data_IF_215009566574
#
_entry.id   IF_215009566574
#
_cell.length_a   1.000
_cell.length_b   1.000
_cell.length_c   1.000
_cell.angle_alpha   90.00
_cell.angle_beta   90.00
_cell.angle_gamma   90.00
#
_symmetry.space_group_name_H-M   'P 1'
#
loop_
_entity.id
_entity.type
_entity.pdbx_description
1 polymer ?
#
# COMPACT_ATOMS: atom_id res chain seq x y z
N UNK A 1 -9.06 -25.26 -1.24
CA UNK A 1 -8.21 -24.19 -0.46
C UNK A 1 -8.77 -22.69 -0.66
N UNK A 2 -9.03 -22.09 0.32
CA UNK A 2 -9.88 -20.99 -0.10
C UNK A 2 -8.54 -19.68 -0.41
N UNK A 3 -8.61 -18.98 -1.61
CA UNK A 3 -7.90 -18.26 -1.95
C UNK A 3 -7.82 -17.48 -0.99
N UNK A 4 -6.31 -17.17 -0.42
CA UNK A 4 -5.27 -16.27 0.27
C UNK A 4 -5.71 -15.18 0.43
N UNK A 5 -5.48 -14.40 -1.18
CA UNK A 5 -5.98 -13.55 -1.93
C UNK A 5 -7.43 -13.45 -2.14
N UNK A 6 -8.08 -12.82 -1.85
CA UNK A 6 -9.32 -12.52 -2.84
C UNK A 6 -9.61 -11.11 -2.99
N UNK A 7 -9.72 -10.91 -4.43
CA UNK A 7 -9.96 -9.78 -5.61
C UNK A 7 -11.98 -9.85 -5.33
N UNK A 8 -11.94 -8.69 -5.33
CA UNK A 8 -14.04 -8.19 -5.65
C UNK A 8 -13.85 -6.75 -6.22
N UNK A 9 -14.51 -7.13 -6.87
CA UNK A 9 -14.62 -5.43 -7.76
C UNK A 9 -16.24 -4.91 -7.66
N UNK A 10 -16.58 -3.87 -6.95
CA UNK A 10 -17.57 -3.03 -7.01
C UNK A 10 -17.65 -1.66 -7.50
N UNK A 11 -18.71 -1.08 -7.89
CA UNK A 11 -18.87 0.44 -8.42
C UNK A 11 -17.18 1.23 -8.71
N UNK A 12 -16.62 0.37 -9.25
CA UNK A 12 -15.43 0.51 -10.09
C UNK A 12 -14.23 0.71 -8.88
N UNK A 13 -14.48 -0.01 -7.76
CA UNK A 13 -13.31 -0.07 -6.63
C UNK A 13 -12.80 -1.60 -6.50
N UNK A 14 -11.69 -1.46 -6.76
CA UNK A 14 -10.87 -3.50 -6.43
C UNK A 14 -10.85 -3.53 -5.04
N UNK A 15 -11.44 -4.48 -4.34
CA UNK A 15 -10.99 -4.63 -3.00
C UNK A 15 -9.83 -5.87 -3.04
N UNK A 16 -8.93 -5.61 -2.82
CA UNK A 16 -8.43 -7.29 -1.82
C UNK A 16 -7.71 -7.16 -0.74
N UNK A 17 -8.38 -7.99 -0.13
CA UNK A 17 -8.45 -8.85 0.74
C UNK A 17 -7.30 -10.04 1.25
N UNK A 18 -6.37 -9.45 2.10
CA UNK A 18 -5.75 -11.09 2.93
C UNK A 18 -6.62 -11.53 3.30
N UNK A 19 -6.76 -12.66 3.33
CA UNK A 19 -7.65 -13.65 3.40
C UNK A 19 -7.29 -15.12 4.37
N UNK A 20 -6.04 -15.28 5.25
CA UNK A 20 -6.15 -16.18 6.45
C UNK A 20 -6.19 -15.45 7.80
N UNK A 21 -7.53 -15.69 8.35
CA UNK A 21 -7.98 -14.71 9.27
C UNK A 21 -7.71 -15.71 10.84
N UNK A 22 -7.37 -17.00 10.47
CA UNK A 22 -6.64 -17.78 11.04
C UNK A 22 -5.24 -17.94 12.07
N UNK A 23 -4.63 -17.13 10.99
CA UNK A 23 -3.22 -17.08 11.16
C UNK A 23 -2.92 -15.28 11.14
N UNK A 24 -3.93 -14.66 11.11
CA UNK A 24 -4.20 -13.25 11.51
C UNK A 24 -3.24 -12.34 10.54
N UNK A 25 -4.02 -13.28 9.08
CA UNK A 25 -3.05 -12.91 7.48
C UNK A 25 -1.78 -12.71 7.69
N UNK A 26 -1.14 -13.83 8.06
CA UNK A 26 0.78 -13.55 7.97
C UNK A 26 0.60 -13.72 6.99
N UNK A 27 1.87 -13.10 6.02
CA UNK A 27 2.01 -12.97 4.50
C UNK A 27 2.95 -14.33 4.46
N UNK A 28 2.70 -15.10 3.96
CA UNK A 28 3.12 -16.36 3.47
C UNK A 28 3.60 -16.20 1.80
N UNK A 29 3.86 -17.37 1.10
CA UNK A 29 4.86 -17.11 -0.32
C UNK A 29 3.73 -16.80 -1.07
N UNK A 30 2.18 -17.73 -1.02
CA UNK A 30 1.03 -17.28 -1.73
C UNK A 30 0.75 -15.97 -1.85
N UNK A 31 0.51 -15.32 -0.57
CA UNK A 31 0.11 -13.95 -0.43
C UNK A 31 1.05 -12.87 -0.74
N UNK A 32 2.51 -13.10 -0.54
CA UNK A 32 3.20 -12.12 -1.28
C UNK A 32 3.67 -12.49 -2.80
N UNK A 33 4.29 -13.01 -2.81
CA UNK A 33 4.33 -13.11 -4.40
C UNK A 33 2.93 -13.68 -5.55
N UNK A 34 1.46 -13.11 -5.00
CA UNK A 34 0.37 -13.25 -6.31
C UNK A 34 0.38 -12.28 -5.74
N UNK A 35 0.19 -11.25 -5.04
CA UNK A 35 -0.05 -9.69 -4.69
C UNK A 35 0.39 -8.86 -5.82
N UNK A 36 1.69 -8.80 -6.09
CA UNK A 36 1.99 -8.22 -7.73
C UNK A 36 1.20 -8.47 -8.84
N UNK A 37 0.94 -9.52 -8.99
CA UNK A 37 0.20 -10.19 -10.27
C UNK A 37 -1.37 -9.94 -10.00
N UNK A 38 -1.57 -9.75 -8.75
CA UNK A 38 -3.52 -9.40 -9.02
C UNK A 38 -3.59 -7.72 -8.69
N UNK A 39 -2.06 -7.29 -7.97
CA UNK A 39 -2.69 -5.58 -8.60
C UNK A 39 -2.43 -5.34 -10.31
N UNK A 40 -1.30 -5.80 -10.90
CA UNK A 40 -1.10 -5.70 -12.72
C UNK A 40 -2.48 -6.20 -13.46
N UNK A 41 -2.82 -7.33 -12.87
CA UNK A 41 -4.50 -7.65 -13.30
C UNK A 41 -5.36 -6.62 -12.89
N UNK A 42 -5.48 -6.01 -12.32
CA UNK A 42 -6.60 -4.98 -12.25
C UNK A 42 -5.91 -3.89 -13.10
N UNK A 43 -4.67 -3.39 -13.20
CA UNK A 43 -4.47 -2.28 -13.66
C UNK A 43 -4.31 -2.20 -15.00
N UNK A 44 -3.89 -3.53 -15.74
CA UNK A 44 -3.72 -3.72 -17.30
C UNK A 44 -5.34 -4.14 -18.12
N UNK A 45 -5.98 -4.71 -16.79
CA UNK A 45 -7.76 -4.88 -17.54
C UNK A 45 -8.54 -3.72 -17.00
N UNK A 46 -7.89 -2.99 -16.63
CA UNK A 46 -8.98 -1.61 -16.24
C UNK A 46 -10.37 -2.28 -15.32
N UNK A 47 -10.02 -2.89 -14.31
CA UNK A 47 -11.83 -3.71 -13.99
C UNK A 47 -11.90 -2.41 -12.82
N UNK A 48 -10.75 -1.42 -12.63
CA UNK A 48 -11.18 -0.41 -11.17
C UNK A 48 -10.11 0.40 -11.13
N UNK A 49 -10.66 2.12 -10.36
CA UNK A 49 -10.10 2.99 -10.91
C UNK A 49 -9.88 3.61 -9.15
N UNK A 50 -9.58 2.42 -8.51
CA UNK A 50 -8.88 2.71 -6.77
C UNK A 50 -8.86 1.04 -6.61
N UNK A 51 -8.40 1.08 -5.54
CA UNK A 51 -7.86 -0.19 -4.67
C UNK A 51 -8.14 -0.27 -3.38
N UNK A 52 -8.83 -0.94 -2.67
CA UNK A 52 -8.65 -1.11 -1.18
C UNK A 52 -7.96 -2.20 -0.68
N UNK A 53 -7.25 -2.14 -0.12
CA UNK A 53 -6.29 -3.79 0.92
C UNK A 53 -6.62 -3.48 2.14
N UNK A 54 -7.44 -4.39 2.46
CA UNK A 54 -7.51 -4.94 3.61
C UNK A 54 -7.51 -6.42 4.24
N UNK A 55 -7.61 -6.64 5.54
CA UNK A 55 -7.99 -7.82 5.61
C UNK A 55 -8.68 -8.37 5.85
N UNK A 56 -9.26 -9.79 5.95
CA UNK A 56 -10.55 -10.78 6.34
C UNK A 56 -10.43 -11.12 8.13
N UNK A 57 -11.26 -10.73 8.62
CA UNK A 57 -10.91 -11.10 10.02
C UNK A 57 -10.89 -9.64 11.06
N UNK A 58 -10.20 -10.63 12.32
CA UNK A 58 -9.55 -9.91 13.53
C UNK A 58 -8.67 -8.84 13.50
N UNK A 59 -7.45 -8.68 12.15
CA UNK A 59 -6.68 -8.04 11.83
C UNK A 59 -5.93 -7.68 10.21
N UNK A 60 -5.81 -6.77 10.02
CA UNK A 60 -5.11 -6.36 8.75
C UNK A 60 -3.91 -7.60 8.47
N UNK A 61 -3.01 -7.88 9.45
CA UNK A 61 -1.89 -8.91 9.53
C UNK A 61 -0.72 -8.57 9.90
N UNK A 62 -0.22 -10.21 10.50
CA UNK A 62 0.70 -9.87 11.59
C UNK A 62 1.88 -9.77 11.38
N UNK A 63 2.55 -9.80 9.65
CA UNK A 63 3.30 -9.69 9.23
C UNK A 63 3.96 -10.69 8.39
N UNK A 64 5.22 -11.72 8.47
CA UNK A 64 6.07 -12.01 7.56
C UNK A 64 5.09 -13.60 8.60
N UNK A 65 4.58 -14.73 7.84
CA UNK A 65 4.99 -16.12 8.23
C UNK A 65 6.39 -16.61 8.61
N UNK A 66 6.52 -16.71 9.75
CA UNK A 66 7.54 -17.27 10.60
C UNK A 66 7.97 -18.22 10.02
N UNK A 67 7.12 -19.75 9.73
CA UNK A 67 7.48 -20.44 8.87
C UNK A 67 7.84 -20.17 7.82
N UNK A 68 7.38 -19.83 6.70
CA UNK A 68 8.45 -19.02 5.57
C UNK A 68 10.09 -18.69 5.33
N UNK A 69 9.82 -17.78 6.45
CA UNK A 69 11.07 -16.97 7.03
C UNK A 69 11.74 -17.87 7.13
N UNK A 70 12.04 -19.24 8.38
CA UNK A 70 12.30 -19.85 8.96
C UNK A 70 13.06 -21.00 7.39
N UNK A 71 12.32 -21.34 6.41
CA UNK A 71 12.35 -22.53 5.42
C UNK A 71 13.27 -21.13 4.48
N UNK A 72 12.98 -20.51 4.51
CA UNK A 72 14.22 -19.94 3.04
C UNK A 72 14.91 -19.44 3.20
N UNK A 73 16.00 -19.43 4.57
CA UNK A 73 16.70 -19.07 4.71
C UNK A 73 17.95 -19.81 5.06
N UNK A 74 17.30 -21.37 4.59
CA UNK A 74 18.85 -22.25 4.25
C UNK A 74 19.29 -22.36 5.59
N UNK A 75 19.53 -22.28 6.68
CA UNK A 75 20.30 -22.10 7.52
C UNK A 75 21.16 -23.31 7.99
N UNK A 76 22.02 -23.92 8.09
CA UNK A 76 22.82 -24.70 8.43
C UNK A 76 22.55 -24.29 10.17
N UNK A 77 22.67 -25.36 10.88
CA UNK A 77 22.98 -25.44 12.55
C UNK A 77 23.57 -24.93 12.54
N UNK A 78 25.42 -24.62 11.83
CA UNK A 78 26.73 -23.76 12.27
C UNK A 78 26.31 -22.10 12.01
N UNK A 79 24.94 -21.82 11.63
CA UNK A 79 24.68 -20.45 10.61
C UNK A 79 25.70 -20.02 9.74
N UNK A 80 26.29 -20.98 9.01
CA UNK A 80 27.68 -21.13 8.00
C UNK A 80 26.62 -20.35 6.62
N UNK A 81 26.93 -19.79 5.42
CA UNK A 81 25.60 -19.69 4.46
C UNK A 81 27.12 -19.97 3.06
N UNK A 82 26.88 -20.95 2.09
CA UNK A 82 27.01 -20.52 1.12
C UNK A 82 27.26 -19.45 -0.03
N UNK A 83 28.30 -19.06 -0.92
CA UNK A 83 28.10 -18.03 -1.94
C UNK A 83 26.28 -18.00 -2.83
N UNK A 84 26.15 -19.52 -2.46
CA UNK A 84 24.97 -20.10 -3.70
C UNK A 84 23.89 -19.71 -2.88
N UNK A 85 23.62 -19.78 -1.22
CA UNK A 85 22.36 -19.57 -0.30
C UNK A 85 22.33 -18.23 -0.07
N UNK A 86 23.28 -17.13 -0.26
CA UNK A 86 23.37 -15.79 -0.37
C UNK A 86 22.94 -14.97 -1.72
N UNK A 87 23.11 -15.78 -2.72
CA UNK A 87 22.67 -15.24 -4.02
C UNK A 87 20.89 -15.85 -3.64
N UNK A 88 20.63 -17.05 -3.54
CA UNK A 88 19.19 -16.68 -2.94
C UNK A 88 18.96 -16.47 -2.37
N UNK A 89 19.18 -16.05 -0.73
CA UNK A 89 18.62 -15.33 0.03
C UNK A 89 18.73 -13.08 -0.77
N UNK A 90 19.32 -12.84 -1.68
CA UNK A 90 19.29 -12.09 -2.74
C UNK A 90 17.91 -11.85 -3.37
N UNK A 91 18.20 -12.79 -3.75
CA UNK A 91 16.57 -12.87 -5.02
C UNK A 91 15.59 -13.31 -4.35
N UNK A 92 15.36 -13.57 -2.99
CA UNK A 92 14.30 -13.68 -1.64
C UNK A 92 13.97 -12.35 -1.83
N UNK A 93 14.75 -11.47 -0.91
CA UNK A 93 14.47 -10.21 -0.53
C UNK A 93 14.21 -9.55 -1.53
N UNK A 94 14.96 -9.31 -2.84
CA UNK A 94 14.13 -8.86 -4.24
C UNK A 94 12.63 -8.94 -4.59
N UNK A 95 12.50 -10.56 -4.41
CA UNK A 95 10.82 -10.46 -4.86
C UNK A 95 9.81 -9.98 -3.85
N UNK A 96 10.58 -9.92 -2.31
CA UNK A 96 10.09 -9.65 -1.11
C UNK A 96 9.34 -8.09 -1.50
N UNK A 97 10.71 -6.99 -1.69
CA UNK A 97 10.64 -6.21 -2.16
C UNK A 97 9.78 -5.54 -3.40
N UNK A 98 9.67 -6.29 -4.48
CA UNK A 98 8.62 -5.90 -5.68
C UNK A 98 7.26 -6.49 -5.60
N UNK A 99 7.26 -7.10 -4.26
CA UNK A 99 5.72 -7.29 -3.73
C UNK A 99 5.43 -5.78 -3.34
N UNK A 100 5.46 -5.22 -2.32
CA UNK A 100 5.24 -4.02 -2.39
C UNK A 100 5.28 -2.39 -2.94
N UNK A 101 6.32 -3.14 -3.98
CA UNK A 101 6.79 -1.56 -4.83
C UNK A 101 5.57 -1.81 -6.06
N UNK A 102 5.33 -2.67 -6.41
CA UNK A 102 4.02 -2.81 -6.84
C UNK A 102 2.77 -2.33 -6.35
N UNK A 103 2.68 -2.15 -5.21
CA UNK A 103 1.58 -1.35 -4.59
C UNK A 103 2.07 -0.45 -4.95
N UNK A 104 2.94 0.54 -4.61
CA UNK A 104 3.54 1.88 -4.82
C UNK A 104 3.36 2.33 -6.39
N UNK A 105 3.80 1.53 -7.38
CA UNK A 105 3.73 1.91 -8.60
C UNK A 105 2.29 1.49 -9.18
N UNK A 106 1.23 0.98 -8.58
CA UNK A 106 0.48 0.33 -9.24
C UNK A 106 -0.67 2.51 -9.80
N UNK A 107 -1.40 1.63 -10.90
CA UNK A 107 -1.41 3.16 -11.64
C UNK A 107 -2.44 4.04 -10.95
N UNK A 108 -3.78 3.03 -10.67
CA UNK A 108 -4.44 3.81 -9.68
C UNK A 108 -4.09 3.91 -8.03
N UNK A 109 -4.92 4.72 -7.31
CA UNK A 109 -4.50 4.62 -6.11
C UNK A 109 -4.95 3.65 -5.19
N UNK A 110 -4.15 3.46 -3.97
CA UNK A 110 -4.20 2.40 -3.27
C UNK A 110 -4.21 2.97 -2.24
N UNK A 111 -5.75 2.60 -1.15
CA UNK A 111 -5.98 2.83 0.06
C UNK A 111 -6.00 1.30 1.10
N UNK A 112 -5.33 2.10 1.97
CA UNK A 112 -5.03 0.61 2.63
C UNK A 112 -5.47 0.59 4.07
N UNK A 113 -6.85 0.04 4.62
CA UNK A 113 -7.56 -0.40 5.79
C UNK A 113 -6.70 -0.96 6.51
N UNK A 114 -5.93 -0.41 7.94
CA UNK A 114 -5.24 -1.34 8.54
C UNK A 114 -6.58 -1.71 10.26
N UNK A 115 -6.47 -2.45 10.65
CA UNK A 115 -7.10 -3.29 11.92
C UNK A 115 -6.30 -3.96 13.00
N UNK A 116 -6.55 -4.09 14.18
CA UNK A 116 -5.94 -5.13 14.87
C UNK A 116 -4.66 -5.18 14.63
N UNK A 117 -3.47 -6.25 14.09
CA UNK A 117 -2.44 -6.29 13.77
C UNK A 117 -1.99 -6.13 12.59
N UNK A 118 -0.82 -4.97 12.17
CA UNK A 118 -0.62 -4.41 11.59
C UNK A 118 1.73 -4.34 12.08
N UNK A 119 2.34 -5.72 11.57
CA UNK A 119 3.37 -6.04 12.56
C UNK A 119 4.66 -6.18 11.36
N UNK A 120 5.70 -5.60 11.19
CA UNK A 120 6.12 -5.73 10.64
C UNK A 120 6.19 -5.76 9.11
N UNK A 121 6.64 -6.72 8.60
CA UNK A 121 6.02 -6.91 6.84
C UNK A 121 4.40 -6.33 6.13
N UNK A 122 3.71 -6.07 7.13
CA UNK A 122 2.35 -5.52 7.20
C UNK A 122 2.39 -3.97 7.53
N UNK A 123 3.44 -3.54 8.15
CA UNK A 123 3.80 -2.25 8.60
C UNK A 123 4.56 -1.67 7.00
N UNK A 124 5.36 -2.40 6.49
CA UNK A 124 6.11 -2.00 5.31
C UNK A 124 5.08 -2.46 4.06
N UNK A 125 3.87 -3.39 3.95
CA UNK A 125 2.80 -2.81 3.11
C UNK A 125 2.48 -1.79 2.89
N UNK A 126 1.82 -1.41 4.29
CA UNK A 126 0.78 0.26 4.87
C UNK A 126 1.83 1.09 4.04
N UNK A 127 2.97 1.25 4.54
CA UNK A 127 3.78 2.42 3.81
C UNK A 127 4.01 2.38 2.22
N UNK A 128 3.58 1.44 1.54
CA UNK A 128 3.78 1.25 0.04
C UNK A 128 2.28 2.14 -0.67
N UNK A 129 1.26 1.90 0.08
CA UNK A 129 0.10 2.28 -0.03
C UNK A 129 0.01 3.80 -0.21
N UNK A 130 -1.20 4.40 -1.32
CA UNK A 130 -0.64 6.06 -1.24
C UNK A 130 -1.47 6.98 -0.09
N UNK A 131 -2.70 5.90 0.57
CA UNK A 131 -3.81 6.49 1.43
C UNK A 131 -3.71 5.41 2.69
N UNK A 132 -3.86 5.89 3.94
CA UNK A 132 -3.84 5.04 5.00
C UNK A 132 -4.78 5.45 5.91
N UNK A 133 -5.74 4.31 6.54
CA UNK A 133 -6.83 4.57 7.44
C UNK A 133 -6.93 3.47 8.31
N UNK A 134 -7.00 3.82 9.45
CA UNK A 134 -7.05 2.17 10.78
C UNK A 134 -7.84 2.87 11.34
N UNK A 135 -8.08 1.80 12.63
CA UNK A 135 -8.91 1.68 13.78
C UNK A 135 -7.85 2.49 15.07
N UNK A 136 -8.79 3.27 15.93
CA UNK A 136 -7.93 3.88 16.96
C UNK A 136 -6.82 2.44 17.54
N UNK A 137 -7.44 1.29 17.67
CA UNK A 137 -6.60 0.37 19.06
C UNK A 137 -5.86 -0.45 17.57
N UNK A 138 -5.82 -0.41 16.20
CA UNK A 138 -4.80 -0.90 15.65
C UNK A 138 -3.48 -0.74 15.84
N UNK A 139 -2.34 -1.67 15.91
CA UNK A 139 -1.44 -1.96 16.20
C UNK A 139 -0.34 -2.47 15.42
N UNK A 140 0.67 -1.80 15.25
CA UNK A 140 1.94 -0.69 13.98
C UNK A 140 3.43 -1.07 15.38
N UNK A 141 4.21 -1.94 14.56
CA UNK A 141 5.43 -2.10 14.61
C UNK A 141 6.49 -2.31 13.19
N UNK A 142 7.68 -1.46 13.88
CA UNK A 142 8.46 -1.70 12.84
C UNK A 142 9.16 -2.55 13.55
N UNK A 143 9.06 -4.14 13.85
CA UNK A 143 9.47 -5.04 14.80
C UNK A 143 11.01 -6.00 14.56
N UNK A 144 10.84 -5.55 13.23
CA UNK A 144 12.68 -6.58 12.82
C UNK A 144 13.68 -6.36 13.47
N UNK A 145 14.32 -5.17 13.91
CA UNK A 145 15.46 -5.02 15.01
C UNK A 145 15.44 -5.44 16.41
N UNK A 146 13.75 -6.00 16.67
CA UNK A 146 13.92 -7.38 18.02
C UNK A 146 14.11 -8.63 17.48
N UNK A 147 13.97 -8.98 16.18
CA UNK A 147 14.13 -10.44 15.67
C UNK A 147 15.99 -10.18 15.29
N UNK A 148 16.79 -9.30 15.61
CA UNK A 148 17.90 -8.92 14.54
C UNK A 148 18.16 -9.00 13.40
N UNK A 149 17.30 -8.52 12.65
CA UNK A 149 17.51 -8.21 11.31
C UNK A 149 16.84 -6.48 10.96
N UNK A 150 17.29 -5.93 9.80
CA UNK A 150 16.87 -4.56 8.99
C UNK A 150 15.61 -5.03 8.48
N UNK A 151 14.87 -3.73 9.02
CA UNK A 151 13.62 -3.78 7.92
C UNK A 151 14.09 -3.56 6.28
N UNK A 152 14.11 -4.47 5.75
CA UNK A 152 14.77 -4.45 4.70
C UNK A 152 13.68 -5.09 2.96
N UNK A 153 12.49 -4.63 3.20
CA UNK A 153 11.23 -4.61 2.25
C UNK A 153 10.30 -3.24 2.10
N UNK A 154 11.05 -1.92 2.48
CA UNK A 154 11.04 -0.83 1.92
C UNK A 154 10.17 0.13 3.03
N UNK A 155 9.58 0.60 4.51
CA UNK A 155 9.38 0.92 5.57
C UNK A 155 10.53 2.43 5.65
N UNK A 156 11.67 1.71 5.75
CA UNK A 156 12.64 2.38 6.49
C UNK A 156 12.79 3.29 5.00
N UNK A 157 12.73 3.40 3.68
CA UNK A 157 12.86 4.11 2.98
C UNK A 157 11.29 5.06 2.45
N UNK A 158 10.05 4.36 2.88
CA UNK A 158 9.34 5.39 2.36
C UNK A 158 8.53 5.94 3.37
N UNK A 159 8.18 5.33 5.20
CA UNK A 159 7.94 5.98 5.83
C UNK A 159 9.04 7.09 5.87
N UNK A 160 9.90 7.53 6.41
CA UNK A 160 10.43 8.72 6.41
C UNK A 160 10.34 10.01 5.69
N UNK A 161 9.37 9.46 4.26
CA UNK A 161 8.86 10.50 3.20
C UNK A 161 7.39 12.03 4.06
N UNK A 162 7.06 10.31 5.00
CA UNK A 162 5.96 11.04 5.19
C UNK A 162 5.51 10.85 6.52
N UNK A 163 6.37 11.04 7.83
CA UNK A 163 6.67 10.68 9.22
C UNK A 163 7.97 11.47 9.43
N UNK A 164 7.80 11.94 10.73
CA UNK A 164 9.39 12.24 10.66
C UNK A 164 10.71 12.14 11.19
N UNK A 165 11.84 12.05 10.81
CA UNK A 165 12.61 11.16 10.96
C UNK A 165 12.79 10.92 12.50
N UNK A 166 12.85 11.55 13.10
CA UNK A 166 12.95 11.25 14.73
C UNK A 166 11.70 9.93 14.90
N UNK A 167 10.46 10.30 14.31
CA UNK A 167 9.74 9.29 15.07
C UNK A 167 9.97 8.29 14.26
N UNK A 168 10.32 7.75 12.78
CA UNK A 168 10.74 6.26 12.51
C UNK A 168 11.59 6.27 12.95
N UNK A 169 13.24 6.85 13.26
CA UNK A 169 14.28 6.30 13.93
C UNK A 169 13.74 5.58 15.46
N UNK A 170 13.27 6.59 16.13
CA UNK A 170 12.89 5.94 17.37
C UNK A 170 11.79 4.43 17.18
N UNK A 171 10.98 4.65 16.46
CA UNK A 171 9.95 3.49 16.43
C UNK A 171 11.14 2.20 15.78
N UNK A 172 11.93 2.20 14.67
CA UNK A 172 12.65 1.41 14.25
C UNK A 172 13.67 0.92 15.04
N UNK A 173 14.46 1.67 16.02
CA UNK A 173 15.69 1.44 16.66
C UNK A 173 14.49 0.56 18.07
N UNK A 174 13.84 0.75 18.50
CA UNK A 174 13.11 0.25 19.59
C UNK A 174 12.00 -0.74 19.22
N UNK A 175 12.14 -0.85 17.90
CA UNK A 175 10.78 -2.31 17.58
C UNK A 175 9.69 -1.82 18.25
N UNK A 176 9.38 -0.68 19.20
CA UNK A 176 7.95 -1.02 20.14
C UNK A 176 6.73 -0.60 19.51
N UNK A 177 5.45 -1.62 19.61
CA UNK A 177 4.56 -1.21 18.94
C UNK A 177 4.14 0.16 19.55
N UNK A 178 3.02 0.71 18.49
CA UNK A 178 2.27 1.98 18.47
C UNK A 178 1.00 1.52 18.11
N UNK A 179 -0.18 2.50 18.58
CA UNK A 179 -1.54 2.36 18.39
C UNK A 179 -2.13 3.35 16.70
N UNK A 180 -2.86 3.16 16.64
CA UNK A 180 -3.50 3.80 15.81
C UNK A 180 -3.68 5.47 15.87
N UNK A 181 -4.17 5.61 17.17
CA UNK A 181 -4.37 7.58 17.39
C UNK A 181 -2.27 7.71 17.95
N UNK A 182 -1.39 7.07 18.05
CA UNK A 182 -0.11 7.37 17.93
C UNK A 182 0.29 7.77 15.98
N UNK A 183 -0.29 6.64 15.57
CA UNK A 183 -0.06 6.65 13.89
C UNK A 183 -0.66 7.97 13.41
N UNK A 184 -1.75 8.16 13.71
CA UNK A 184 -2.35 9.43 13.34
C UNK A 184 -1.73 10.69 13.25
N UNK A 185 -1.24 10.92 14.97
CA UNK A 185 -0.66 11.70 15.63
C UNK A 185 0.88 11.96 14.73
N UNK A 186 1.46 11.24 14.39
CA UNK A 186 2.84 11.24 13.75
C UNK A 186 2.55 10.96 12.08
N UNK A 187 1.25 10.88 11.28
CA UNK A 187 0.76 11.51 10.14
C UNK A 187 1.35 10.08 9.48
N UNK A 188 1.57 9.00 10.45
CA UNK A 188 1.32 7.29 9.16
C UNK A 188 0.53 6.91 8.94
N UNK A 189 -0.62 7.11 9.31
CA UNK A 189 -2.21 7.00 8.86
C UNK A 189 -3.17 8.68 8.99
N UNK A 190 -4.15 8.37 7.77
CA UNK A 190 -4.51 9.79 7.78
C UNK A 190 -5.58 10.34 8.64
N UNK A 191 -6.61 8.97 8.99
CA UNK A 191 -7.45 9.27 9.67
C UNK A 191 -7.70 7.95 10.91
N UNK A 192 -8.52 8.15 11.58
CA UNK A 192 -8.86 6.95 12.74
C UNK A 192 -10.06 7.10 13.23
N UNK A 193 -10.62 5.41 13.12
CA UNK A 193 -11.93 4.65 13.13
C UNK A 193 -12.09 4.22 14.25
N UNK A 194 -13.55 4.35 15.31
CA UNK A 194 -13.59 3.00 16.51
C UNK A 194 -13.64 2.09 16.04
N UNK A 195 -13.98 1.44 15.37
CA UNK A 195 -13.84 0.13 14.89
C UNK A 195 -13.87 0.04 13.27
N UNK A 196 -14.01 -1.75 12.59
CA UNK A 196 -13.79 -2.12 11.40
C UNK A 196 -14.76 -1.85 10.60
N UNK A 197 -16.17 -1.26 11.26
CA UNK A 197 -16.86 -0.91 10.31
C UNK A 197 -16.74 0.15 10.24
N UNK A 198 -17.00 1.26 10.69
CA UNK A 198 -17.04 2.57 10.77
C UNK A 198 -15.59 2.90 9.00
N UNK A 199 -14.71 2.01 9.95
CA UNK A 199 -12.95 2.26 9.12
C UNK A 199 -13.50 1.53 7.77
N UNK A 200 -14.38 0.51 7.41
CA UNK A 200 -14.80 -0.03 5.82
C UNK A 200 -15.49 0.90 5.33
N UNK A 201 -16.36 1.40 6.01
CA UNK A 201 -17.64 2.36 5.24
C UNK A 201 -16.68 3.82 5.09
N UNK A 202 -15.94 4.87 5.85
CA UNK A 202 -15.23 5.71 5.31
C UNK A 202 -14.46 5.41 4.24
N UNK A 203 -13.52 4.16 4.10
CA UNK A 203 -12.17 3.86 3.05
C UNK A 203 -13.08 3.28 1.55
N UNK A 204 -14.45 2.92 2.05
CA UNK A 204 -15.14 2.58 0.68
C UNK A 204 -15.42 3.69 -0.09
N UNK A 205 -16.07 4.84 0.97
CA UNK A 205 -16.71 5.83 0.24
C UNK A 205 -15.33 7.12 -0.37
N UNK A 206 -14.86 7.02 0.54
CA UNK A 206 -13.23 8.07 -0.31
C UNK A 206 -12.99 7.01 -1.58
N UNK A 207 -13.07 5.71 -1.80
CA UNK A 207 -12.21 4.90 -2.68
C UNK A 207 -13.63 5.15 -4.07
N UNK A 208 -15.25 4.87 -3.83
CA UNK A 208 -15.80 5.53 -4.79
C UNK A 208 -15.66 6.96 -5.34
N UNK A 209 -15.35 7.65 -4.24
CA UNK A 209 -15.29 9.56 -4.13
C UNK A 209 -13.49 9.18 -5.51
N UNK A 210 -12.81 8.81 -5.24
CA UNK A 210 -11.69 9.06 -6.07
C UNK A 210 -12.05 8.28 -7.39
N UNK A 211 -12.69 7.01 -7.49
CA UNK A 211 -12.66 6.16 -8.62
C UNK A 211 -14.19 6.62 -9.46
N UNK A 212 -14.99 8.07 -8.91
CA UNK A 212 -15.72 9.12 -9.92
C UNK A 212 -15.04 9.94 -10.47
N UNK A 213 -14.45 10.22 -10.37
CA UNK A 213 -12.93 11.19 -11.11
C UNK A 213 -12.89 10.62 -12.22
N UNK A 214 -12.40 11.46 -13.03
CA UNK A 214 -11.38 11.19 -14.53
C UNK A 214 -10.27 9.94 -14.72
N UNK A 215 -10.47 8.88 -14.39
CA UNK A 215 -9.24 7.86 -14.22
C UNK A 215 -7.88 7.94 -14.68
N UNK A 216 -7.62 8.63 -16.11
CA UNK A 216 -6.79 8.91 -16.56
C UNK A 216 -5.58 10.22 -15.60
N UNK A 217 -6.79 11.31 -15.36
CA UNK A 217 -6.18 12.32 -14.44
C UNK A 217 -5.87 11.94 -12.94
N UNK A 218 -6.19 11.12 -12.59
CA UNK A 218 -6.38 10.79 -11.04
C UNK A 218 -4.87 9.45 -11.36
N UNK A 219 -4.77 8.65 -12.46
CA UNK A 219 -3.37 8.25 -12.84
C UNK A 219 -2.26 9.17 -12.88
N UNK A 220 -2.42 10.57 -14.03
CA UNK A 220 -1.48 11.10 -13.87
C UNK A 220 -0.81 12.28 -13.06
N UNK A 221 -2.00 12.34 -11.87
CA UNK A 221 -2.09 12.74 -10.53
C UNK A 221 -0.70 12.03 -9.28
N UNK A 222 -1.62 10.64 -9.61
CA UNK A 222 -0.57 10.15 -8.94
C UNK A 222 1.50 9.95 -9.08
N UNK A 223 1.12 9.68 -10.42
CA UNK A 223 2.63 9.63 -11.31
C UNK A 223 3.00 11.22 -11.26
N UNK A 224 2.55 12.64 -11.37
CA UNK A 224 3.15 13.44 -11.10
C UNK A 224 3.50 13.90 -9.73
N UNK A 225 3.07 13.16 -8.53
CA UNK A 225 2.83 13.28 -7.46
C UNK A 225 4.47 12.35 -7.06
N UNK A 226 4.54 11.44 -7.10
CA UNK A 226 5.40 10.03 -7.58
C UNK A 226 7.11 10.37 -8.17
N UNK A 227 6.89 11.37 -9.26
CA UNK A 227 7.70 11.98 -9.91
C UNK A 227 8.96 12.84 -9.37
N UNK A 228 7.67 14.00 -8.39
CA UNK A 228 8.09 15.22 -7.87
C UNK A 228 8.84 14.56 -6.68
N UNK A 229 8.99 13.67 -6.04
CA UNK A 229 9.34 13.41 -4.39
C UNK A 229 10.97 13.12 -4.54
N UNK A 230 11.36 12.60 -5.98
CA UNK A 230 13.00 12.80 -6.23
C UNK A 230 13.40 13.84 -7.03
N UNK A 231 12.57 15.40 -7.23
CA UNK A 231 12.93 15.82 -8.13
C UNK A 231 12.65 17.74 -7.74
N UNK A 232 13.63 18.63 -7.91
CA UNK A 232 13.61 20.12 -7.11
C UNK A 232 11.99 20.42 -7.82
N UNK A 233 11.08 21.14 -7.02
CA UNK A 233 9.66 22.23 -7.13
C UNK A 233 10.12 22.38 -8.59
N UNK A 234 11.06 23.41 -9.05
CA UNK A 234 11.47 23.52 -10.67
C UNK A 234 11.11 22.66 -11.66
N UNK A 235 11.55 21.41 -11.34
CA UNK A 235 11.72 20.30 -12.99
C UNK A 235 10.46 19.57 -12.24
N UNK A 236 9.69 19.30 -10.77
CA UNK A 236 8.64 18.97 -11.14
C UNK A 236 7.42 19.67 -11.56
N UNK A 237 7.79 20.96 -11.53
CA UNK A 237 6.82 21.86 -12.63
C UNK A 237 6.63 21.66 -14.24
N UNK A 238 8.14 21.35 -13.84
CA UNK A 238 8.31 21.67 -15.78
C UNK A 238 7.56 20.21 -16.27
N UNK A 239 7.61 19.10 -15.41
CA UNK A 239 7.20 17.67 -15.73
C UNK A 239 5.48 17.80 -16.44
N UNK A 240 4.86 18.61 -14.83
CA UNK A 240 3.93 19.11 -15.07
C UNK A 240 3.25 19.98 -15.94
N UNK A 241 4.11 20.91 -16.68
CA UNK A 241 3.95 21.91 -17.52
C UNK A 241 3.93 20.61 -18.93
N UNK A 242 4.60 19.74 -19.28
CA UNK A 242 4.55 18.97 -20.00
C UNK A 242 3.44 18.58 -20.00
N UNK A 243 2.99 17.62 -19.15
CA UNK A 243 1.80 17.08 -19.07
C UNK A 243 0.84 17.37 -19.28
N UNK A 244 0.40 18.74 -18.90
CA UNK A 244 -1.01 19.59 -19.29
C UNK A 244 -0.76 20.37 -20.52
N UNK A 245 0.00 20.32 -21.31
CA UNK A 245 0.24 20.88 -22.62
C UNK A 245 0.54 19.66 -23.81
N UNK A 246 0.55 18.27 -23.10
CA UNK A 246 -0.06 17.32 -23.92
C UNK A 246 -1.29 16.77 -23.93
N UNK A 247 -1.92 17.20 -23.45
CA UNK A 247 -3.07 16.19 -22.38
C UNK A 247 -4.27 17.07 -22.01
N UNK A 248 -3.90 18.51 -21.67
CA UNK A 248 -4.87 19.09 -20.91
C UNK A 248 -6.11 19.35 -21.87
N UNK A 249 -6.04 19.38 -23.04
CA UNK A 249 -7.00 19.87 -24.30
C UNK A 249 -7.92 18.04 -24.34
N UNK A 250 -9.20 17.57 -23.94
CA UNK A 250 -9.47 16.11 -23.71
C UNK A 250 -10.87 16.14 -23.33
N UNK A 251 -11.66 14.91 -23.21
CA UNK A 251 -13.01 15.14 -23.62
C UNK A 251 -13.62 14.92 -22.00
N UNK A 252 -12.32 14.55 -21.04
CA UNK A 252 -12.60 15.13 -19.49
C UNK A 252 -12.55 16.22 -19.38
N UNK A 253 -11.89 16.83 -19.72
CA UNK A 253 -11.85 18.18 -19.50
C UNK A 253 -13.24 19.16 -19.68
N UNK A 254 -13.59 18.82 -21.32
CA UNK A 254 -14.80 19.07 -21.29
C UNK A 254 -16.22 18.42 -20.81
N UNK A 255 -16.34 17.22 -20.47
CA UNK A 255 -17.08 16.94 -19.52
C UNK A 255 -17.30 17.39 -18.27
N UNK A 256 -16.27 17.59 -17.38
CA UNK A 256 -15.46 18.17 -16.31
C UNK A 256 -16.35 19.80 -16.55
N UNK A 257 -16.12 20.54 -17.59
CA UNK A 257 -16.30 21.98 -17.41
C UNK A 257 -18.15 21.64 -17.84
N UNK A 258 -18.06 20.75 -18.66
CA UNK A 258 -20.42 20.91 -18.54
C UNK A 258 -20.38 20.72 -18.13
N UNK A 259 -20.11 19.60 -17.16
CA UNK A 259 -21.09 19.04 -15.97
C UNK A 259 -20.94 20.25 -14.90
N UNK A 260 -19.95 20.94 -14.67
CA UNK A 260 -20.01 21.97 -13.75
C UNK A 260 -20.55 23.21 -13.96
N UNK A 261 -21.06 23.41 -15.39
CA UNK A 261 -22.01 24.79 -15.77
C UNK A 261 -23.33 24.01 -15.59
N UNK A 262 -23.49 22.94 -15.98
CA UNK A 262 -24.78 22.38 -15.92
C UNK A 262 -25.23 21.85 -14.51
N UNK A 263 -24.23 22.15 -13.38
CA UNK A 263 -24.73 21.66 -11.74
C UNK A 263 -25.27 20.22 -11.69
N UNK A 264 -24.21 19.49 -12.60
CA UNK A 264 -24.67 17.83 -12.47
C UNK A 264 -23.14 17.15 -12.13
N UNK A 265 -23.31 15.83 -11.77
CA UNK A 265 -21.93 15.03 -11.81
C UNK A 265 -21.47 14.59 -12.88
N UNK A 266 -20.36 14.79 -12.92
CA UNK A 266 -19.59 14.65 -14.21
C UNK A 266 -19.69 12.95 -14.76
N UNK A 267 -19.46 12.77 -15.89
CA UNK A 267 -19.62 11.06 -16.28
C UNK A 267 -18.41 10.61 -17.26
N UNK A 268 -17.45 10.66 -16.61
CA UNK A 268 -16.01 10.48 -17.15
C UNK A 268 -16.17 8.52 -17.83
N UNK A 269 -15.47 8.81 -19.25
CA UNK A 269 -15.55 7.70 -20.07
C UNK A 269 -14.12 6.87 -19.52
N UNK A 270 -13.97 5.87 -19.22
CA UNK A 270 -12.87 4.69 -19.49
C UNK A 270 -11.68 4.63 -20.64
#
# INVERSE_FOLDING_TARGET
MEDKLIKEIKNNVAYIWLNRPDKKNALDSDIWFNLPSVIDEINVNKEANCIVLAGKGDSFSAGIDITMFMSGMNLNEDLSSTPEDRRELLQLVEKMQDAFTAIENSKIPVIALAHGFCIGGATNMLSACDIRLATKDAQFSIGETKLGLVADVGVLQRMPRFVSKSDVNELAYTGRRFDGAHAEKIRFVSSVYDNFDDLLDAGTKLAEEIASNSPRIVQATKEAIQKSENLSVQQGLDYAKLWSTSFLVSEDLKEGVTAFLEKREPKFNE
#
